data_IF_149516820929
#
_entry.id   IF_149516820929
#
_cell.length_a   1.000
_cell.length_b   1.000
_cell.length_c   1.000
_cell.angle_alpha   90.00
_cell.angle_beta   90.00
_cell.angle_gamma   90.00
#
_symmetry.space_group_name_H-M   'P 1'
#
loop_
_entity.id
_entity.type
_entity.pdbx_description
1 polymer ?
#
# COMPACT_ATOMS: atom_id res chain seq x y z
N UNK A 1 -51.72 15.20 -18.12
CA UNK A 1 -51.54 14.59 -19.68
C UNK A 1 -50.71 16.48 -20.25
N UNK A 2 -49.75 16.55 -20.42
CA UNK A 2 -48.75 15.73 -21.52
C UNK A 2 -47.65 14.83 -21.32
N UNK A 3 -47.40 13.77 -22.33
CA UNK A 3 -46.07 12.86 -22.36
C UNK A 3 -44.83 13.89 -22.62
N UNK A 4 -43.70 13.04 -22.09
CA UNK A 4 -42.47 13.14 -22.54
C UNK A 4 -41.77 11.33 -22.65
N UNK A 5 -40.91 11.24 -23.91
CA UNK A 5 -40.89 9.89 -24.46
C UNK A 5 -39.45 9.31 -23.30
N UNK A 6 -39.56 8.01 -22.97
CA UNK A 6 -38.17 7.04 -22.29
C UNK A 6 -37.30 7.03 -23.63
N UNK A 7 -36.26 7.47 -23.12
CA UNK A 7 -34.62 7.28 -23.80
C UNK A 7 -34.29 5.73 -23.75
N UNK A 8 -33.97 5.87 -24.95
CA UNK A 8 -33.52 4.03 -25.21
C UNK A 8 -31.72 3.47 -24.37
N UNK A 9 -32.04 2.43 -24.48
CA UNK A 9 -30.46 1.58 -23.96
C UNK A 9 -29.78 1.39 -24.34
N UNK A 10 -28.52 0.59 -24.71
CA UNK A 10 -27.39 0.29 -25.56
C UNK A 10 -27.53 -0.96 -25.78
N UNK A 11 -27.73 -1.31 -27.13
CA UNK A 11 -28.01 -2.50 -27.77
C UNK A 11 -26.15 -3.27 -27.43
N UNK A 12 -25.84 -4.51 -27.22
CA UNK A 12 -24.41 -5.06 -26.98
C UNK A 12 -24.73 -5.77 -28.55
N UNK A 13 -23.16 -5.45 -28.90
CA UNK A 13 -22.52 -5.78 -29.80
C UNK A 13 -21.98 -7.28 -29.92
N UNK A 14 -22.75 -8.40 -30.16
CA UNK A 14 -21.31 -9.85 -30.48
C UNK A 14 -20.77 -9.81 -31.80
N UNK A 15 -19.45 -10.50 -31.22
CA UNK A 15 -18.93 -10.47 -32.54
C UNK A 15 -18.42 -11.78 -32.71
N UNK A 16 -18.99 -12.56 -33.23
CA UNK A 16 -18.71 -13.88 -34.15
C UNK A 16 -17.24 -13.89 -34.67
N UNK A 17 -16.51 -15.20 -33.96
CA UNK A 17 -15.21 -15.50 -34.97
C UNK A 17 -15.19 -17.05 -35.29
N UNK A 18 -15.05 -16.36 -36.94
CA UNK A 18 -15.17 -18.15 -37.46
C UNK A 18 -13.70 -18.63 -36.84
N UNK A 19 -13.77 -19.81 -36.96
CA UNK A 19 -13.03 -21.18 -36.70
C UNK A 19 -12.83 -21.52 -38.06
N UNK A 20 -11.25 -22.10 -38.90
CA UNK A 20 -11.21 -22.64 -40.01
C UNK A 20 -9.87 -23.75 -39.87
N UNK A 21 -10.31 -24.56 -39.81
CA UNK A 21 -9.39 -25.43 -40.10
C UNK A 21 -9.20 -26.09 -41.72
N UNK A 22 -8.02 -26.55 -42.70
CA UNK A 22 -7.86 -28.15 -41.92
C UNK A 22 -6.66 -28.91 -42.92
N UNK A 23 -6.08 -29.71 -42.48
CA UNK A 23 -5.36 -30.44 -42.91
C UNK A 23 -3.85 -31.11 -43.13
N UNK A 24 -3.57 -32.35 -42.70
CA UNK A 24 -2.60 -33.47 -43.60
C UNK A 24 -1.38 -33.17 -43.91
N UNK A 25 -0.46 -34.39 -43.50
CA UNK A 25 0.81 -34.48 -43.94
C UNK A 25 1.37 -35.96 -43.50
N UNK A 26 1.23 -36.66 -43.89
CA UNK A 26 2.23 -37.56 -43.62
C UNK A 26 4.06 -37.81 -43.71
N UNK A 27 4.60 -38.44 -43.29
CA UNK A 27 6.27 -38.62 -43.46
C UNK A 27 6.67 -39.48 -42.90
N UNK A 28 7.43 -40.52 -43.52
CA UNK A 28 8.37 -41.63 -42.85
C UNK A 28 9.92 -40.96 -42.75
N UNK A 29 10.54 -41.19 -41.62
CA UNK A 29 12.13 -40.96 -41.38
C UNK A 29 12.66 -41.53 -40.30
N UNK A 30 13.88 -42.46 -40.51
CA UNK A 30 14.77 -43.39 -39.60
C UNK A 30 15.81 -42.81 -39.23
N UNK A 31 15.79 -43.77 -38.08
CA UNK A 31 17.36 -43.85 -37.35
C UNK A 31 18.01 -42.91 -36.79
N UNK A 32 17.79 -41.99 -35.48
CA UNK A 32 19.19 -41.64 -34.61
C UNK A 32 19.12 -41.31 -33.48
N UNK A 33 19.32 -42.23 -32.33
CA UNK A 33 19.36 -41.82 -30.91
C UNK A 33 21.14 -40.62 -30.71
N UNK A 34 20.70 -39.44 -30.86
CA UNK A 34 21.62 -38.46 -30.55
C UNK A 34 21.21 -37.85 -29.25
N UNK A 35 22.18 -38.47 -28.52
CA UNK A 35 21.85 -38.50 -26.81
C UNK A 35 22.21 -36.58 -27.40
N UNK A 36 21.06 -35.53 -26.56
CA UNK A 36 21.21 -34.23 -26.54
C UNK A 36 21.91 -33.94 -25.26
N UNK A 37 23.28 -33.78 -25.28
CA UNK A 37 23.88 -33.11 -24.14
C UNK A 37 23.42 -32.03 -23.91
N UNK A 38 22.19 -31.92 -22.92
CA UNK A 38 21.70 -30.61 -21.74
C UNK A 38 22.92 -30.32 -21.13
N UNK A 39 23.33 -28.94 -21.84
CA UNK A 39 24.08 -28.33 -21.01
C UNK A 39 24.16 -27.48 -19.75
N UNK A 40 24.85 -28.46 -18.74
CA UNK A 40 24.59 -27.88 -17.22
C UNK A 40 25.00 -26.41 -16.87
N UNK A 41 23.24 -26.28 -16.75
CA UNK A 41 23.37 -24.44 -16.08
C UNK A 41 23.68 -24.66 -14.93
N UNK A 42 25.13 -24.59 -14.94
CA UNK A 42 25.65 -24.00 -12.94
C UNK A 42 25.05 -22.87 -12.95
N UNK A 43 23.70 -22.87 -12.03
CA UNK A 43 23.47 -21.37 -11.53
C UNK A 43 22.93 -22.06 -10.15
N UNK A 44 23.44 -22.64 -8.90
CA UNK A 44 23.29 -23.23 -7.35
C UNK A 44 24.63 -21.82 -7.37
N UNK A 45 23.51 -20.37 -7.38
CA UNK A 45 23.63 -19.55 -6.44
C UNK A 45 22.60 -19.53 -5.58
N UNK A 46 22.43 -19.88 -3.81
CA UNK A 46 22.00 -19.77 -2.98
C UNK A 46 21.45 -18.54 -3.02
N UNK A 47 19.60 -18.69 -2.98
CA UNK A 47 19.11 -17.98 -2.40
C UNK A 47 19.30 -16.28 -2.55
N UNK A 48 19.87 -15.40 -2.42
CA UNK A 48 20.36 -13.85 -1.86
C UNK A 48 19.53 -13.91 -0.58
N UNK A 49 20.24 -13.43 0.48
CA UNK A 49 19.29 -13.56 1.67
C UNK A 49 18.28 -12.53 1.13
N UNK A 50 17.38 -12.40 2.50
CA UNK A 50 16.32 -11.34 2.18
C UNK A 50 16.87 -9.34 2.47
N UNK A 51 16.60 -8.79 1.25
CA UNK A 51 17.50 -7.76 1.46
C UNK A 51 17.12 -6.85 2.41
N UNK A 52 17.80 -5.89 2.81
CA UNK A 52 17.46 -4.48 3.52
C UNK A 52 16.41 -3.99 3.50
N UNK A 53 15.57 -3.58 4.32
CA UNK A 53 14.30 -2.66 4.71
C UNK A 53 14.32 -1.92 6.05
N UNK A 54 13.66 -0.60 5.38
CA UNK A 54 13.02 0.45 6.23
C UNK A 54 11.64 0.15 5.59
N UNK A 55 10.76 -0.02 7.00
CA UNK A 55 9.06 -0.10 6.42
C UNK A 55 8.53 1.07 7.61
N UNK A 56 7.99 2.57 7.31
CA UNK A 56 7.73 2.79 8.54
C UNK A 56 5.73 2.77 8.23
N UNK A 57 5.33 2.47 9.48
CA UNK A 57 3.81 2.25 9.54
C UNK A 57 3.14 3.88 10.62
N UNK A 58 2.20 4.97 9.81
CA UNK A 58 1.43 5.09 10.46
C UNK A 58 0.07 5.02 10.91
N UNK A 59 -1.38 5.12 11.60
CA UNK A 59 -2.55 5.34 11.22
C UNK A 59 -2.63 6.34 10.29
N UNK A 60 -3.73 6.11 9.98
CA UNK A 60 -4.53 7.38 9.39
C UNK A 60 -4.67 8.72 10.56
N UNK A 61 -4.70 9.57 10.26
CA UNK A 61 -4.93 11.08 11.64
C UNK A 61 -6.45 10.84 11.78
N UNK A 62 -6.50 11.76 12.84
CA UNK A 62 -7.96 11.51 13.67
C UNK A 62 -8.86 12.03 12.55
N UNK A 63 -9.89 10.64 13.46
CA UNK A 63 -11.49 10.69 12.90
C UNK A 63 -12.36 11.80 14.13
N UNK A 64 -13.38 12.30 13.43
CA UNK A 64 -14.13 12.83 14.18
C UNK A 64 -14.79 11.93 15.35
N UNK A 65 -15.32 12.45 16.13
CA UNK A 65 -15.85 12.27 17.83
C UNK A 65 -16.73 11.17 17.13
N UNK A 66 -17.86 10.74 17.59
CA UNK A 66 -19.34 9.96 17.42
C UNK A 66 -20.26 11.35 17.45
N UNK A 67 -20.75 11.10 16.37
CA UNK A 67 -21.66 12.26 15.89
C UNK A 67 -21.33 13.66 15.06
N UNK A 68 -19.85 14.03 15.39
CA UNK A 68 -19.00 14.91 14.63
C UNK A 68 -19.20 14.18 12.78
N UNK A 69 -18.90 15.35 12.62
CA UNK A 69 -18.62 15.96 10.57
C UNK A 69 -16.86 15.29 10.31
N UNK A 70 -16.61 15.05 9.46
CA UNK A 70 -15.70 15.46 8.75
C UNK A 70 -15.72 15.92 7.65
N UNK A 71 -14.65 16.33 7.24
CA UNK A 71 -14.86 17.39 5.73
C UNK A 71 -13.80 16.38 3.88
N UNK A 72 -14.44 16.43 3.75
CA UNK A 72 -13.67 16.45 2.45
C UNK A 72 -12.71 17.02 1.23
N UNK A 73 -12.43 17.03 0.42
CA UNK A 73 -11.10 17.60 0.35
C UNK A 73 -11.59 19.11 -0.57
N UNK A 74 -13.72 19.43 -1.20
CA UNK A 74 -13.83 20.23 -1.37
C UNK A 74 -14.25 21.20 0.15
N UNK A 75 -14.47 20.64 1.58
CA UNK A 75 -14.25 21.37 2.64
C UNK A 75 -16.08 21.07 3.07
N UNK A 76 -16.89 20.00 2.06
CA UNK A 76 -17.93 19.58 2.31
C UNK A 76 -18.04 18.53 3.74
N UNK A 77 -18.92 18.56 4.35
CA UNK A 77 -19.25 17.36 5.38
C UNK A 77 -19.19 15.89 4.73
N UNK A 78 -18.11 15.18 5.54
CA UNK A 78 -18.03 13.91 5.11
C UNK A 78 -17.98 13.03 6.39
N UNK A 79 -18.15 11.78 6.85
CA UNK A 79 -18.23 11.04 8.10
C UNK A 79 -17.20 10.25 7.35
N UNK A 80 -17.02 10.10 6.04
CA UNK A 80 -15.85 9.49 6.04
C UNK A 80 -14.50 9.71 5.83
N UNK A 81 -13.90 11.00 6.25
CA UNK A 81 -13.25 12.08 6.10
C UNK A 81 -12.78 12.45 7.39
N UNK A 82 -11.90 12.84 7.03
CA UNK A 82 -10.37 13.03 8.77
C UNK A 82 -11.56 14.62 9.61
N UNK A 83 -11.22 14.54 10.56
CA UNK A 83 -11.88 15.79 11.41
C UNK A 83 -10.59 16.94 11.14
N UNK A 84 -11.49 18.33 11.84
CA UNK A 84 -10.36 19.27 11.43
C UNK A 84 -8.70 18.72 12.30
N UNK A 85 -8.88 18.45 13.40
CA UNK A 85 -7.47 18.12 13.85
C UNK A 85 -7.21 17.04 13.31
N UNK A 86 -7.06 15.84 12.24
CA UNK A 86 -6.75 14.94 11.66
C UNK A 86 -6.33 15.97 10.26
N UNK A 87 -6.94 16.78 9.65
CA UNK A 87 -6.35 17.17 8.54
C UNK A 87 -5.07 18.58 8.96
N UNK A 88 -5.05 19.11 10.46
CA UNK A 88 -3.91 19.75 11.00
C UNK A 88 -2.89 19.48 11.12
N UNK A 89 -2.68 17.53 11.28
CA UNK A 89 -1.99 16.93 11.53
C UNK A 89 -1.34 16.26 10.14
N UNK A 90 -2.44 15.77 9.13
CA UNK A 90 -1.76 15.88 7.49
C UNK A 90 -1.17 16.58 7.05
N UNK A 91 -1.63 17.56 6.99
CA UNK A 91 -0.85 19.40 6.71
C UNK A 91 0.65 19.37 6.96
N UNK A 92 0.87 19.19 8.50
CA UNK A 92 2.01 19.20 9.18
C UNK A 92 3.11 17.90 8.70
N UNK A 93 2.27 16.83 8.60
CA UNK A 93 3.26 15.57 8.25
C UNK A 93 4.36 15.87 7.31
N UNK A 94 4.42 16.66 6.31
CA UNK A 94 6.00 17.25 5.99
C UNK A 94 6.74 17.34 6.79
N UNK A 95 6.42 17.93 7.98
CA UNK A 95 7.52 18.38 8.83
C UNK A 95 8.51 16.97 9.42
N UNK A 96 7.09 15.97 9.41
CA UNK A 96 8.01 14.85 9.89
C UNK A 96 9.53 14.06 9.13
N UNK A 97 9.63 14.36 8.17
CA UNK A 97 10.49 14.42 6.72
C UNK A 97 11.25 15.30 6.33
N UNK A 98 11.94 16.01 7.14
CA UNK A 98 13.15 17.33 6.41
C UNK A 98 14.13 16.61 5.33
N UNK A 99 14.30 17.55 4.55
CA UNK A 99 15.72 16.62 3.99
C UNK A 99 16.90 16.72 4.23
N UNK A 100 17.26 17.52 5.72
CA UNK A 100 18.46 17.33 5.94
C UNK A 100 18.95 15.98 6.48
N UNK A 101 20.32 15.40 6.57
CA UNK A 101 20.91 14.76 7.19
C UNK A 101 20.72 14.56 8.32
N UNK A 102 20.76 13.88 9.00
CA UNK A 102 20.43 13.35 10.70
C UNK A 102 18.98 13.91 11.33
N UNK A 103 17.99 13.70 10.45
CA UNK A 103 16.67 13.63 10.49
C UNK A 103 16.13 12.36 11.52
N UNK A 104 15.31 13.04 12.32
CA UNK A 104 14.98 11.37 13.09
C UNK A 104 14.02 10.60 12.55
N UNK A 105 13.48 10.75 11.37
CA UNK A 105 12.95 9.86 10.46
C UNK A 105 13.79 9.97 8.82
N UNK A 106 13.57 8.96 8.26
CA UNK A 106 14.18 8.67 6.84
C UNK A 106 13.33 9.81 6.14
N UNK A 107 13.55 10.32 5.30
CA UNK A 107 12.60 10.31 3.96
C UNK A 107 11.65 8.95 3.34
N UNK A 108 10.81 8.81 2.77
CA UNK A 108 10.54 7.86 2.44
C UNK A 108 10.19 8.13 0.73
N UNK A 109 11.03 6.89 0.42
CA UNK A 109 11.25 6.86 -1.40
C UNK A 109 10.21 6.76 -1.81
N UNK A 110 8.71 5.64 -1.57
CA UNK A 110 7.64 5.40 -1.85
C UNK A 110 6.12 5.76 -0.44
N UNK A 111 5.30 5.83 -0.78
CA UNK A 111 4.16 5.96 0.22
C UNK A 111 3.12 5.23 -0.13
N UNK A 112 2.14 4.57 0.86
CA UNK A 112 1.35 3.96 0.51
C UNK A 112 0.37 3.81 1.62
N UNK A 113 -1.51 4.45 0.96
CA UNK A 113 -2.12 4.23 1.75
C UNK A 113 -3.44 2.98 1.59
N UNK A 114 -4.06 2.80 2.28
CA UNK A 114 -5.31 2.06 2.63
C UNK A 114 -6.33 2.89 1.11
N UNK A 115 -6.62 2.15 0.91
CA UNK A 115 -7.73 2.05 -0.55
C UNK A 115 -8.47 0.78 -0.95
N UNK A 116 -7.81 0.57 -2.46
CA UNK A 116 -9.00 -0.56 -2.87
C UNK A 116 -10.09 0.37 -4.16
N UNK A 117 -10.82 -1.02 -4.52
CA UNK A 117 -11.71 0.04 -5.58
C UNK A 117 -13.15 0.21 -5.43
N UNK A 118 -13.24 0.17 -3.93
CA UNK A 118 -14.19 0.38 -3.13
C UNK A 118 -14.72 1.84 -3.32
N UNK A 119 -15.93 2.22 -3.98
CA UNK A 119 -15.99 3.83 -3.72
C UNK A 119 -16.04 4.36 -2.11
N UNK A 120 -16.18 3.92 -1.35
CA UNK A 120 -16.38 4.10 0.11
C UNK A 120 -14.86 3.42 0.62
N UNK A 121 -13.76 3.52 0.43
CA UNK A 121 -13.20 3.02 0.51
C UNK A 121 -12.36 4.03 1.65
N UNK A 122 -11.42 3.22 2.63
CA UNK A 122 -10.49 4.33 3.39
C UNK A 122 -9.71 5.43 3.29
N UNK A 123 -10.91 6.74 2.78
CA UNK A 123 -10.40 8.05 2.30
C UNK A 123 -9.49 8.77 3.53
N UNK A 124 -9.30 8.22 4.89
CA UNK A 124 -9.03 8.91 5.58
C UNK A 124 -6.87 8.93 5.47
N UNK A 125 -7.10 7.29 4.90
CA UNK A 125 -5.32 6.78 5.25
C UNK A 125 -4.97 7.99 3.54
N UNK A 126 -5.87 8.17 2.74
CA UNK A 126 -5.16 8.69 1.71
C UNK A 126 -4.64 10.31 2.33
N UNK A 127 -6.24 10.87 2.88
CA UNK A 127 -5.97 12.32 2.88
C UNK A 127 -5.16 12.80 4.00
N UNK A 128 -4.54 11.78 5.04
CA UNK A 128 -3.92 11.64 5.79
C UNK A 128 -2.29 12.38 5.28
N UNK A 129 -2.05 11.44 4.08
CA UNK A 129 -0.18 11.16 3.22
C UNK A 129 -0.48 12.23 2.96
N UNK A 130 -1.24 12.95 2.06
CA UNK A 130 -1.68 13.94 0.37
C UNK A 130 -0.72 14.83 0.60
N UNK A 131 -1.01 15.51 1.74
CA UNK A 131 0.41 16.81 1.90
C UNK A 131 1.62 15.96 1.92
N UNK A 132 2.31 15.05 2.66
CA UNK A 132 3.08 14.51 2.14
C UNK A 132 3.60 14.19 0.93
N UNK A 133 2.80 13.44 0.48
CA UNK A 133 3.11 13.09 -1.17
C UNK A 133 3.14 13.78 -1.97
N UNK A 134 3.36 15.23 -1.72
CA UNK A 134 3.24 16.37 -2.66
C UNK A 134 4.35 17.43 -2.45
N UNK A 135 4.67 17.15 -0.82
CA UNK A 135 5.99 17.86 -0.54
C UNK A 135 7.03 16.42 -0.88
N UNK A 136 7.32 15.17 -1.44
CA UNK A 136 7.83 14.42 -1.90
C UNK A 136 8.10 14.32 -3.27
N UNK A 137 7.35 14.77 -3.94
CA UNK A 137 6.99 14.70 -5.46
C UNK A 137 6.66 12.97 -5.85
N UNK A 138 5.92 12.37 -4.77
CA UNK A 138 5.69 10.81 -4.60
C UNK A 138 4.45 10.85 -4.44
N UNK A 139 4.15 9.64 -5.92
CA UNK A 139 2.23 9.45 -5.84
C UNK A 139 1.90 8.48 -4.75
N UNK A 140 0.82 8.61 -3.89
CA UNK A 140 -0.02 8.01 -2.81
C UNK A 140 -0.18 6.43 -3.82
N UNK A 141 0.18 5.29 -3.29
CA UNK A 141 -0.20 3.81 -3.91
C UNK A 141 -1.07 3.80 -3.05
N UNK A 142 -2.30 3.42 -3.60
CA UNK A 142 -3.30 3.42 -2.30
C UNK A 142 -4.32 1.97 -3.71
N UNK A 143 -3.59 1.24 -3.93
CA UNK A 143 -4.43 0.13 -5.12
C UNK A 143 -4.69 -0.99 -3.70
N UNK A 144 -4.42 -1.03 -2.77
CA UNK A 144 -4.57 -2.35 -1.74
C UNK A 144 -5.67 -1.77 -0.92
N UNK A 145 -6.62 -2.56 -0.59
CA UNK A 145 -7.54 -2.73 0.71
C UNK A 145 -7.03 -3.15 1.89
N UNK A 146 -7.96 -2.50 3.30
CA UNK A 146 -7.58 -3.59 4.48
C UNK A 146 -8.19 -4.66 4.30
N UNK A 147 -7.46 -5.80 4.69
CA UNK A 147 -7.55 -7.53 4.32
C UNK A 147 -6.35 -7.86 3.49
N UNK A 148 -6.02 -6.88 2.42
CA UNK A 148 -5.00 -6.79 0.99
C UNK A 148 -3.24 -6.93 1.78
N UNK A 149 -2.95 -6.89 3.15
CA UNK A 149 -2.06 -6.80 4.01
C UNK A 149 -0.75 -7.68 3.75
N UNK A 150 -1.02 -9.21 3.27
CA UNK A 150 -0.23 -9.73 2.93
C UNK A 150 0.54 -9.26 1.13
N UNK A 151 -0.70 -8.91 0.27
CA UNK A 151 -0.02 -8.01 -1.11
C UNK A 151 0.34 -6.91 -1.04
N UNK A 152 0.09 -5.99 -0.49
CA UNK A 152 0.47 -4.56 0.28
C UNK A 152 2.05 -4.73 0.92
N UNK A 153 2.38 -6.15 1.66
CA UNK A 153 3.78 -6.26 1.72
C UNK A 153 4.68 -6.44 0.95
N UNK A 154 4.17 -7.15 0.05
CA UNK A 154 5.18 -7.67 -0.54
C UNK A 154 5.10 -6.63 -1.95
N UNK A 155 4.37 -5.82 -2.27
CA UNK A 155 4.59 -4.50 -3.06
C UNK A 155 5.24 -3.28 -2.52
N UNK A 156 4.90 -3.32 -0.70
CA UNK A 156 5.80 -2.62 -0.14
C UNK A 156 7.60 -3.22 -0.18
N UNK A 157 7.72 -4.36 -0.06
CA UNK A 157 9.03 -4.72 0.56
C UNK A 157 10.09 -4.46 -1.26
N UNK A 158 9.65 -4.93 -2.27
CA UNK A 158 9.42 -4.75 -3.74
C UNK A 158 9.46 -2.81 -4.51
N UNK A 159 9.53 -2.54 -3.09
CA UNK A 159 9.55 -0.79 -3.77
C UNK A 159 10.97 0.29 -3.29
N UNK A 160 11.48 0.97 -3.70
CA UNK A 160 12.66 1.90 -3.26
C UNK A 160 12.20 2.33 -1.57
N UNK A 161 12.95 2.12 -1.01
CA UNK A 161 13.50 2.18 0.14
C UNK A 161 13.96 3.37 0.75
N UNK A 162 13.43 3.77 1.94
CA UNK A 162 12.14 3.68 2.85
C UNK A 162 11.00 3.79 2.50
N UNK A 163 10.02 2.83 2.98
CA UNK A 163 8.70 3.04 2.77
C UNK A 163 7.95 3.48 3.65
N UNK A 164 6.53 4.34 3.53
CA UNK A 164 5.21 4.76 5.06
C UNK A 164 4.69 3.97 4.19
N UNK A 165 4.46 3.84 5.20
CA UNK A 165 2.48 3.20 4.65
C UNK A 165 1.59 3.69 5.64
N UNK A 166 0.56 4.34 5.40
CA UNK A 166 -0.80 4.91 6.60
C UNK A 166 -1.65 3.56 6.05
N UNK A 167 -1.88 3.10 7.41
CA UNK A 167 -3.38 2.35 7.56
C UNK A 167 -4.78 2.35 8.17
N UNK A 168 -5.61 1.46 8.57
CA UNK A 168 -6.41 1.35 9.07
C UNK A 168 -5.38 0.77 10.22
N UNK A 169 -5.86 1.09 11.46
CA UNK A 169 -5.69 0.49 12.72
C UNK A 169 -6.21 -0.64 13.41
N UNK A 170 -6.63 -1.05 12.87
CA UNK A 170 -7.67 -2.65 13.03
C UNK A 170 -6.93 -3.32 12.12
N UNK A 171 -6.24 -2.86 10.89
CA UNK A 171 -5.51 -3.47 9.88
C UNK A 171 -3.86 -3.78 9.98
N UNK A 172 -2.85 -2.87 10.81
CA UNK A 172 -1.85 -2.46 11.33
C UNK A 172 -1.14 -3.89 11.72
N UNK A 173 -2.31 -5.02 13.06
CA UNK A 173 -1.42 -6.14 13.60
C UNK A 173 -1.14 -6.83 12.34
N UNK A 174 -2.32 -7.14 11.13
CA UNK A 174 -1.99 -8.31 10.40
C UNK A 174 -1.38 -7.94 9.19
N UNK A 175 -0.46 -6.06 9.00
CA UNK A 175 0.51 -5.90 7.95
C UNK A 175 1.77 -5.98 8.70
N UNK A 176 1.67 -5.79 10.32
CA UNK A 176 3.48 -6.22 10.50
C UNK A 176 3.04 -7.61 11.00
N UNK A 177 2.12 -8.60 10.99
CA UNK A 177 2.02 -10.39 10.70
C UNK A 177 2.86 -10.32 9.43
N UNK A 178 2.18 -9.72 8.67
CA UNK A 178 2.60 -10.51 6.70
C UNK A 178 4.19 -9.72 6.93
N UNK A 179 4.70 -8.93 7.55
CA UNK A 179 6.25 -8.30 7.78
C UNK A 179 7.08 -9.59 8.28
N UNK A 180 6.36 -10.53 8.75
CA UNK A 180 7.16 -11.09 9.76
C UNK A 180 7.99 -10.48 10.75
N UNK A 181 7.15 -9.86 11.43
CA UNK A 181 7.96 -8.50 12.30
C UNK A 181 7.40 -8.33 13.60
N UNK A 182 6.38 -9.32 13.88
CA UNK A 182 5.43 -9.70 15.42
C UNK A 182 5.87 -10.18 16.52
N UNK A 183 6.86 -10.73 16.11
CA UNK A 183 7.34 -11.05 17.06
C UNK A 183 8.76 -10.44 17.53
N UNK A 184 9.28 -9.73 17.08
CA UNK A 184 10.15 -8.62 17.48
C UNK A 184 9.78 -7.89 19.01
N UNK A 185 10.71 -8.03 19.68
CA UNK A 185 10.62 -7.41 20.97
C UNK A 185 9.80 -5.81 21.09
N UNK A 186 9.30 -5.74 22.15
CA UNK A 186 8.89 -4.22 22.12
C UNK A 186 7.54 -4.06 20.89
N UNK A 187 7.60 -5.28 20.33
CA UNK A 187 5.98 -4.58 18.99
C UNK A 187 4.73 -4.34 20.04
N UNK A 188 3.67 -3.43 19.93
CA UNK A 188 2.90 -3.54 20.70
C UNK A 188 1.77 -4.80 19.75
N UNK A 189 0.82 -5.55 20.18
CA UNK A 189 -0.05 -6.57 19.89
C UNK A 189 -1.45 -5.86 19.05
N UNK A 190 -1.25 -4.59 19.21
CA UNK A 190 -2.72 -3.53 18.52
C UNK A 190 -2.08 -2.52 18.17
N UNK A 191 -2.44 -1.43 17.39
CA UNK A 191 -2.08 -0.22 17.72
C UNK A 191 -2.50 0.48 18.38
N UNK A 192 -1.92 1.30 19.57
CA UNK A 192 -2.64 1.86 20.59
C UNK A 192 -3.61 3.37 20.20
N UNK A 193 -4.47 3.37 21.24
CA UNK A 193 -5.70 5.00 20.74
C UNK A 193 -4.81 6.03 20.69
N UNK A 194 -3.83 6.00 19.87
CA UNK A 194 -3.06 7.33 19.54
C UNK A 194 -3.19 7.67 17.44
N UNK A 195 -3.14 8.98 17.42
CA UNK A 195 -3.32 9.34 15.69
C UNK A 195 -1.68 9.62 15.46
N UNK A 196 -0.38 9.81 16.47
CA UNK A 196 0.74 11.08 16.66
C UNK A 196 1.69 10.00 17.05
N UNK A 197 1.75 8.33 16.13
CA UNK A 197 2.57 7.90 16.07
C UNK A 197 3.39 7.47 14.66
N UNK A 198 4.66 6.87 14.70
CA UNK A 198 5.12 6.07 13.61
C UNK A 198 6.12 4.54 14.17
N UNK A 199 5.56 3.68 13.81
CA UNK A 199 6.29 2.77 14.57
C UNK A 199 7.23 2.20 13.14
N UNK A 200 8.51 2.02 12.94
CA UNK A 200 9.52 1.68 12.08
C UNK A 200 9.96 0.41 12.53
N UNK A 201 10.02 -0.24 11.53
CA UNK A 201 10.32 -1.67 11.05
C UNK A 201 11.79 -1.64 10.63
N UNK A 202 12.91 -1.85 11.12
CA UNK A 202 14.14 -2.25 10.29
C UNK A 202 14.66 -3.50 10.04
N UNK A 203 14.50 -4.07 8.76
CA UNK A 203 15.93 -5.17 8.50
C UNK A 203 16.54 -5.31 8.25
N UNK A 204 17.68 -5.76 8.59
CA UNK A 204 19.28 -5.64 8.17
C UNK A 204 19.93 -7.09 8.38
N UNK A 205 20.36 -7.59 7.54
CA UNK A 205 20.75 -8.92 7.49
C UNK A 205 19.73 -10.00 7.78
N UNK A 206 18.62 -9.58 7.19
CA UNK A 206 17.46 -10.58 7.29
C UNK A 206 16.99 -10.56 8.61
N UNK A 207 17.39 -9.74 9.92
CA UNK A 207 16.73 -9.68 11.03
C UNK A 207 15.88 -8.51 10.75
N UNK A 208 14.57 -8.54 11.69
CA UNK A 208 14.05 -7.57 11.92
C UNK A 208 14.02 -6.41 13.34
N UNK A 209 13.87 -5.02 13.43
CA UNK A 209 13.82 -4.59 14.56
C UNK A 209 12.95 -3.39 14.86
N UNK A 210 12.27 -3.03 15.35
CA UNK A 210 11.17 -2.32 16.37
C UNK A 210 11.70 -1.13 16.26
N UNK A 211 11.01 0.19 16.54
CA UNK A 211 11.18 1.63 17.14
C UNK A 211 9.74 2.32 16.75
N UNK A 212 9.19 2.84 18.06
CA UNK A 212 8.29 4.34 18.32
C UNK A 212 8.14 5.03 17.74
N UNK A 213 8.02 6.03 17.32
CA UNK A 213 8.49 7.38 17.67
C UNK A 213 7.33 7.92 17.51
N UNK A 214 6.96 8.89 18.52
CA UNK A 214 5.67 10.04 18.82
C UNK A 214 6.26 10.73 17.62
N UNK A 215 5.40 11.42 16.98
CA UNK A 215 4.76 12.63 16.03
C UNK A 215 5.03 14.02 15.93
N UNK A 216 4.76 14.45 17.27
CA UNK A 216 4.86 15.91 18.22
C UNK A 216 4.25 16.64 16.87
N UNK A 217 3.09 16.99 15.86
CA UNK A 217 3.37 17.49 15.06
C UNK A 217 1.71 18.90 15.66
N UNK A 218 1.43 18.06 16.56
CA UNK A 218 0.14 19.09 16.91
C UNK A 218 0.10 19.38 18.73
N UNK A 219 -0.23 20.49 19.05
CA UNK A 219 -0.38 20.74 20.56
C UNK A 219 -0.89 19.43 21.03
N UNK A 220 -0.21 19.31 22.42
CA UNK A 220 -1.16 17.65 23.01
C UNK A 220 -0.50 16.63 22.44
N UNK A 221 0.41 16.52 21.19
CA UNK A 221 0.56 15.27 21.65
C UNK A 221 1.83 14.30 22.22
N UNK A 222 1.96 13.36 22.77
CA UNK A 222 2.35 13.06 23.88
C UNK A 222 3.81 11.83 23.29
#
# INVERSE_FOLDING_TARGET
MPEVPAGSGPRRRAVLVAALAPLAGAGFGCSGEAAWRTPANGANGAPAGPKDALVMVIRHAEKPYAGGVGRDAEGEDDPGSLAGRGWRRAERLPHLFPPAPGSSLPRPAAVFAAGGKVAAGPARCQQTVAALATALRTPVRAEFAVGAEAALVQAALAAPMPVLVCWEHSGIPRLIRALGADQVPGTPATWPDRHDLVWIFTRRQGRWSFRELPQHLLPGDV
#
